data_IF_093280808307
#
_entry.id   IF_093280808307
#
_cell.length_a   1.000
_cell.length_b   1.000
_cell.length_c   1.000
_cell.angle_alpha   90.00
_cell.angle_beta   90.00
_cell.angle_gamma   90.00
#
_symmetry.space_group_name_H-M   'P 1'
#
loop_
_entity.id
_entity.type
_entity.pdbx_description
1 polymer ?
#
# COMPACT_ATOMS: atom_id res chain seq x y z
N UNK A 1 -10.32 11.28 -9.58
CA UNK A 1 -9.47 11.34 -9.62
C UNK A 1 -8.60 12.53 -10.42
N UNK A 2 -9.08 14.22 -11.03
CA UNK A 2 -8.42 15.09 -10.91
C UNK A 2 -8.66 15.88 -9.81
N UNK A 3 -9.40 15.91 -8.51
CA UNK A 3 -9.50 16.84 -7.77
C UNK A 3 -8.48 16.27 -6.85
N UNK A 4 -7.81 14.44 -7.18
CA UNK A 4 -7.38 13.81 -6.19
C UNK A 4 -5.47 14.31 -6.29
N UNK A 5 -5.53 13.86 -7.97
CA UNK A 5 -4.21 14.20 -8.09
C UNK A 5 -3.72 16.08 -8.10
N UNK A 6 -4.53 16.27 -7.63
CA UNK A 6 -4.21 17.64 -7.38
C UNK A 6 -3.32 18.27 -5.78
N UNK A 7 -4.33 17.26 -4.71
CA UNK A 7 -3.76 17.10 -3.82
C UNK A 7 -2.71 16.24 -3.69
N UNK A 8 -2.53 14.97 -4.18
CA UNK A 8 -0.78 15.07 -4.01
C UNK A 8 -0.31 15.84 -4.51
N UNK A 9 0.08 16.38 -5.82
CA UNK A 9 1.14 17.26 -6.20
C UNK A 9 1.66 18.53 -5.21
N UNK A 10 0.25 18.75 -4.57
CA UNK A 10 1.04 20.02 -3.40
C UNK A 10 1.96 19.42 -2.38
N UNK A 11 1.55 17.67 -2.00
CA UNK A 11 2.16 17.38 -1.08
C UNK A 11 3.64 16.62 -1.38
N UNK A 12 3.30 16.06 -2.45
CA UNK A 12 4.40 15.41 -3.18
C UNK A 12 6.00 16.43 -3.41
N UNK A 13 6.61 16.34 -2.39
CA UNK A 13 8.56 16.56 -2.84
C UNK A 13 9.43 16.16 -3.70
N UNK A 14 8.41 16.80 -5.27
CA UNK A 14 8.39 16.12 -6.43
C UNK A 14 9.60 15.55 -6.78
N UNK A 15 10.49 15.44 -6.49
CA UNK A 15 11.81 14.44 -6.79
C UNK A 15 11.89 13.66 -6.08
N UNK A 16 11.67 13.19 -4.45
CA UNK A 16 11.94 12.40 -3.45
C UNK A 16 10.90 11.18 -3.25
N UNK A 17 9.24 11.48 -4.12
CA UNK A 17 8.75 10.55 -3.72
C UNK A 17 8.24 10.13 -5.20
N UNK A 18 7.69 9.03 -5.36
CA UNK A 18 6.99 8.13 -6.44
C UNK A 18 5.64 7.81 -6.46
N UNK A 19 4.30 7.71 -6.83
CA UNK A 19 3.75 6.80 -6.56
C UNK A 19 3.48 5.96 -7.65
N UNK A 20 3.46 4.65 -7.51
CA UNK A 20 3.05 3.76 -8.53
C UNK A 20 1.83 2.77 -8.72
N UNK A 21 1.34 2.96 -9.74
CA UNK A 21 -0.02 2.39 -9.71
C UNK A 21 -0.15 1.41 -11.00
N UNK A 22 -1.15 0.50 -10.73
CA UNK A 22 -1.55 -0.20 -12.04
C UNK A 22 -3.06 -0.14 -12.97
N UNK A 23 -3.42 0.45 -13.65
CA UNK A 23 -5.20 0.32 -14.43
C UNK A 23 -5.08 0.02 -16.26
N UNK A 24 -6.28 -0.02 -16.24
CA UNK A 24 -6.65 -0.74 -17.46
C UNK A 24 -6.15 0.95 -18.20
N UNK A 25 -6.35 2.02 -17.96
CA UNK A 25 -6.74 3.14 -18.24
C UNK A 25 -5.06 3.96 -19.06
N UNK A 26 -4.91 4.59 -20.45
CA UNK A 26 -3.68 5.55 -21.05
C UNK A 26 -2.61 5.86 -19.46
N UNK A 27 -1.66 5.37 -19.76
CA UNK A 27 -0.09 5.84 -18.53
C UNK A 27 -0.71 7.17 -17.91
N UNK A 28 -0.97 7.93 -16.89
CA UNK A 28 -1.04 8.58 -16.67
C UNK A 28 0.17 9.16 -16.06
N UNK A 29 0.79 10.48 -16.56
CA UNK A 29 2.07 10.72 -15.79
C UNK A 29 2.19 12.03 -15.27
N UNK A 30 1.49 12.32 -14.18
CA UNK A 30 1.89 13.79 -13.71
C UNK A 30 2.65 13.78 -12.81
N UNK A 31 3.25 14.75 -12.62
CA UNK A 31 4.24 14.60 -11.41
C UNK A 31 4.56 13.94 -9.95
N UNK A 32 5.04 13.04 -10.32
CA UNK A 32 5.33 12.45 -9.15
C UNK A 32 4.37 10.79 -8.67
N UNK A 33 3.31 10.32 -10.20
CA UNK A 33 2.38 9.38 -10.50
C UNK A 33 3.14 9.02 -11.65
N UNK A 34 3.39 7.72 -11.45
CA UNK A 34 3.55 6.69 -12.16
C UNK A 34 2.94 5.50 -12.44
N UNK A 35 1.48 5.28 -13.50
CA UNK A 35 0.46 4.30 -13.90
C UNK A 35 1.25 3.55 -14.72
N UNK A 36 1.34 2.05 -14.68
CA UNK A 36 1.73 0.91 -15.62
C UNK A 36 0.23 0.85 -15.92
N UNK A 37 0.13 0.16 -17.32
CA UNK A 37 -0.60 -0.50 -18.22
C UNK A 37 -1.15 -2.08 -17.57
N UNK A 38 -2.27 -2.33 -17.22
CA UNK A 38 -2.64 -3.74 -16.75
C UNK A 38 -2.49 -4.85 -18.41
N UNK A 39 -1.86 -5.60 -17.91
CA UNK A 39 -1.61 -7.09 -18.66
C UNK A 39 -3.26 -8.16 -18.56
N UNK A 40 -3.75 -7.42 -17.45
CA UNK A 40 -4.68 -9.23 -17.47
C UNK A 40 -5.45 -8.54 -15.98
N UNK A 41 -6.62 -8.57 -16.33
CA UNK A 41 -7.76 -7.72 -15.35
C UNK A 41 -8.85 -9.09 -15.15
N UNK A 42 -9.11 -9.35 -13.81
CA UNK A 42 -9.76 -10.43 -13.15
C UNK A 42 -10.78 -9.48 -12.38
N UNK A 43 -12.28 -10.19 -12.22
CA UNK A 43 -13.16 -9.53 -10.60
C UNK A 43 -12.50 -10.14 -9.66
N UNK A 44 -12.06 -9.40 -8.25
CA UNK A 44 -11.55 -9.61 -6.80
C UNK A 44 -12.59 -10.57 -6.61
N UNK A 45 -12.53 -12.22 -6.28
CA UNK A 45 -13.56 -13.35 -6.05
C UNK A 45 -14.41 -13.06 -4.65
N UNK A 46 -14.14 -11.95 -3.83
CA UNK A 46 -15.00 -11.23 -2.62
C UNK A 46 -15.57 -9.98 -2.87
N UNK A 47 -15.44 -9.40 -3.98
CA UNK A 47 -16.05 -8.08 -4.50
C UNK A 47 -15.71 -8.01 -5.40
N UNK A 48 -16.75 -8.75 -6.71
CA UNK A 48 -16.37 -8.62 -8.19
C UNK A 48 -16.52 -7.55 -8.85
N UNK A 49 -17.18 -6.17 -8.20
CA UNK A 49 -17.22 -4.69 -8.31
C UNK A 49 -15.59 -4.37 -8.26
N UNK A 50 -14.89 -4.76 -7.79
CA UNK A 50 -13.69 -4.38 -7.85
C UNK A 50 -12.43 -5.64 -8.58
N UNK A 51 -11.91 -4.87 -9.72
CA UNK A 51 -11.31 -5.62 -10.69
C UNK A 51 -9.74 -5.70 -9.87
N UNK A 52 -8.87 -6.80 -10.14
CA UNK A 52 -7.03 -6.80 -9.78
C UNK A 52 -7.27 -6.63 -11.44
N UNK A 53 -6.14 -5.88 -10.89
CA UNK A 53 -5.31 -5.34 -12.54
C UNK A 53 -3.58 -5.73 -12.43
N UNK A 54 -3.37 -6.79 -13.21
CA UNK A 54 -2.24 -7.38 -13.10
C UNK A 54 -1.38 -6.59 -13.70
N UNK A 55 -0.08 -6.30 -13.19
CA UNK A 55 1.19 -5.37 -13.50
C UNK A 55 2.11 -5.92 -14.16
N UNK A 56 2.69 -5.66 -15.47
CA UNK A 56 3.94 -6.38 -16.17
C UNK A 56 5.10 -5.96 -14.73
N UNK A 57 5.31 -6.81 -13.97
CA UNK A 57 6.56 -7.29 -13.07
C UNK A 57 7.44 -6.62 -13.75
N UNK A 58 8.38 -6.79 -15.06
CA UNK A 58 9.63 -6.32 -15.49
C UNK A 58 9.17 -4.96 -15.82
N UNK A 59 8.25 -4.39 -16.43
CA UNK A 59 8.18 -2.83 -16.82
C UNK A 59 8.55 -1.82 -15.09
N UNK A 60 7.71 -2.50 -14.22
CA UNK A 60 8.39 -1.76 -12.95
C UNK A 60 9.34 -1.63 -12.50
N UNK A 61 9.88 -3.14 -12.92
CA UNK A 61 11.69 -3.57 -11.95
C UNK A 61 12.22 -2.72 -12.64
N UNK A 62 12.55 -2.52 -14.05
CA UNK A 62 13.32 -1.81 -15.15
C UNK A 62 13.01 -0.06 -14.64
N UNK A 63 11.87 0.50 -14.39
CA UNK A 63 11.45 1.65 -14.15
C UNK A 63 12.16 1.84 -12.41
N UNK A 64 12.08 1.29 -11.58
CA UNK A 64 12.28 1.18 -10.46
C UNK A 64 14.04 1.38 -9.95
N UNK A 65 14.69 0.37 -11.35
CA UNK A 65 15.97 0.68 -11.55
C UNK A 65 16.22 1.94 -11.61
N UNK A 66 15.86 1.95 -13.05
CA UNK A 66 15.94 3.24 -13.56
C UNK A 66 16.13 4.73 -12.82
N UNK A 67 15.15 4.76 -11.94
CA UNK A 67 14.60 6.07 -11.12
C UNK A 67 15.46 6.04 -9.71
N UNK A 68 16.21 4.99 -9.75
CA UNK A 68 17.21 4.47 -8.33
C UNK A 68 16.69 4.78 -7.28
N UNK A 69 15.30 4.19 -7.19
CA UNK A 69 14.53 4.27 -5.50
C UNK A 69 15.66 3.42 -4.77
N UNK A 70 15.43 4.38 -3.72
CA UNK A 70 15.87 3.86 -2.29
C UNK A 70 15.17 3.12 -1.15
N UNK A 71 14.10 3.18 -1.56
CA UNK A 71 12.96 2.87 -0.45
C UNK A 71 11.49 2.20 -1.34
N UNK A 72 10.53 1.17 -1.02
CA UNK A 72 9.46 0.75 -1.64
C UNK A 72 8.55 0.90 -0.20
N UNK A 73 7.36 1.76 -0.49
CA UNK A 73 6.47 1.47 0.75
C UNK A 73 5.54 1.68 0.07
N UNK A 74 4.38 0.26 0.37
CA UNK A 74 3.52 -0.58 0.01
C UNK A 74 2.53 -0.48 0.72
N UNK A 75 1.18 0.29 -0.18
CA UNK A 75 -0.05 0.75 0.46
C UNK A 75 -1.20 -0.70 0.68
N UNK A 76 -1.08 -1.63 -0.41
CA UNK A 76 -2.11 -2.36 -0.68
C UNK A 76 -1.75 -3.90 -0.85
N UNK A 77 -2.17 -4.94 -0.57
CA UNK A 77 -1.90 -5.96 0.11
C UNK A 77 -2.48 -6.80 -1.71
N UNK A 78 -2.46 -5.87 -2.87
CA UNK A 78 -2.92 -6.86 -3.99
C UNK A 78 -1.82 -6.71 -5.13
N UNK A 79 -2.29 -6.85 -6.46
CA UNK A 79 -1.03 -7.10 -7.00
C UNK A 79 0.01 -6.38 -7.25
N UNK A 80 -0.18 -4.95 -7.24
CA UNK A 80 1.14 -4.03 -6.61
C UNK A 80 1.99 -4.28 -5.86
N UNK A 81 1.30 -4.40 -4.15
CA UNK A 81 1.78 -5.30 -3.48
C UNK A 81 2.69 -6.22 -3.23
N UNK A 82 2.00 -7.43 -3.72
CA UNK A 82 3.41 -8.91 -4.52
C UNK A 82 4.10 -8.01 -5.39
N UNK A 83 4.03 -7.13 -6.57
CA UNK A 83 5.03 -6.80 -7.20
C UNK A 83 6.20 -5.85 -6.20
N UNK A 84 5.72 -5.11 -5.16
CA UNK A 84 6.77 -4.35 -4.32
C UNK A 84 7.49 -5.36 -3.42
N UNK A 85 7.18 -6.82 -3.06
CA UNK A 85 7.33 -7.66 -2.22
C UNK A 85 8.86 -8.30 -3.40
N UNK A 86 8.83 -8.57 -4.78
CA UNK A 86 9.73 -9.39 -5.24
C UNK A 86 10.73 -7.83 -5.95
N UNK A 87 10.29 -7.08 -6.15
CA UNK A 87 11.18 -6.02 -6.71
C UNK A 87 12.12 -5.40 -5.08
N UNK A 88 11.44 -5.58 -4.00
CA UNK A 88 12.62 -4.94 -3.18
C UNK A 88 13.63 -6.28 -2.37
N UNK A 89 12.92 -7.45 -3.00
CA UNK A 89 14.14 -8.52 -2.92
C UNK A 89 15.33 -8.12 -4.21
N UNK A 90 14.95 -8.04 -5.24
CA UNK A 90 15.93 -8.27 -6.49
C UNK A 90 16.84 -6.85 -6.22
N UNK A 91 16.08 -6.06 -5.75
CA UNK A 91 17.00 -4.82 -5.78
C UNK A 91 17.58 -4.31 -4.38
N UNK A 92 17.12 -5.23 -3.29
CA UNK A 92 17.58 -5.16 -1.89
C UNK A 92 17.53 -3.88 -1.34
N UNK A 93 15.92 -3.41 -1.55
CA UNK A 93 15.66 -2.01 -1.18
C UNK A 93 15.24 -2.55 0.48
N UNK A 94 14.69 -1.26 1.47
CA UNK A 94 13.65 -1.94 2.46
C UNK A 94 12.24 -2.05 1.79
N UNK A 95 11.47 -2.57 2.79
CA UNK A 95 9.87 -2.60 2.08
C UNK A 95 9.18 -2.40 3.80
N UNK A 96 8.47 -1.33 3.39
CA UNK A 96 7.31 -0.75 4.28
C UNK A 96 6.71 -1.19 4.02
N UNK A 97 5.32 -1.52 4.87
CA UNK A 97 3.63 -2.34 4.82
C UNK A 97 2.57 -1.16 4.86
N UNK A 98 1.67 -0.55 4.95
CA UNK A 98 0.65 0.29 5.55
C UNK A 98 -0.46 -0.57 6.02
N UNK A 99 -0.80 -0.88 7.07
CA UNK A 99 -1.64 -1.29 7.50
C UNK A 99 -2.98 -0.73 8.11
N UNK A 100 -3.40 -0.04 7.32
CA UNK A 100 -4.75 1.06 8.36
C UNK A 100 -6.16 0.57 7.86
N UNK A 101 -6.52 -0.47 7.64
CA UNK A 101 -8.12 -1.04 7.43
C UNK A 101 -7.79 -2.86 7.90
N UNK A 102 -9.06 -2.77 8.32
CA UNK A 102 -8.96 -4.45 9.00
C UNK A 102 -9.80 -5.62 7.59
N UNK A 103 -8.54 -5.47 6.79
CA UNK A 103 -9.30 -5.90 5.47
C UNK A 103 -9.46 -7.70 6.14
N UNK A 104 -9.09 -8.05 7.38
CA UNK A 104 -10.03 -9.02 7.64
C UNK A 104 -11.32 -9.27 7.83
N UNK A 105 -11.49 -8.55 8.55
CA UNK A 105 -13.23 -7.59 9.22
C UNK A 105 -13.62 -7.25 7.78
N UNK A 106 -13.05 -6.41 6.79
CA UNK A 106 -13.96 -6.23 5.51
C UNK A 106 -13.87 -7.48 4.68
N UNK A 107 -13.34 -8.15 4.60
CA UNK A 107 -13.83 -10.15 3.74
C UNK A 107 -14.42 -10.61 4.39
N UNK A 108 -14.88 -10.61 5.73
CA UNK A 108 -15.23 -11.24 6.77
C UNK A 108 -16.74 -11.19 6.67
N UNK A 109 -16.79 -9.76 6.04
CA UNK A 109 -18.40 -8.71 6.63
C UNK A 109 -18.97 -9.22 4.94
N UNK A 110 -18.29 -9.56 4.09
CA UNK A 110 -18.58 -10.11 2.48
C UNK A 110 -18.80 -11.63 1.80
N UNK A 111 -18.30 -12.44 3.13
CA UNK A 111 -18.79 -13.74 2.81
C UNK A 111 -18.49 -14.41 3.83
N UNK A 112 -19.32 -15.79 3.78
CA UNK A 112 -19.65 -16.62 4.97
C UNK A 112 -19.25 -17.76 4.75
N UNK A 113 -17.98 -17.68 3.81
CA UNK A 113 -17.38 -19.11 3.65
C UNK A 113 -15.79 -18.87 4.32
N UNK A 114 -15.64 -19.89 5.35
CA UNK A 114 -14.63 -19.67 6.60
C UNK A 114 -13.52 -20.29 5.70
N UNK A 115 -13.56 -20.98 4.70
CA UNK A 115 -12.44 -21.14 3.99
C UNK A 115 -11.46 -20.33 3.09
N UNK A 116 -12.83 -19.11 2.92
CA UNK A 116 -11.73 -17.79 2.30
C UNK A 116 -11.80 -17.01 3.48
N UNK A 117 -11.98 -16.68 4.14
CA UNK A 117 -11.30 -15.94 5.40
C UNK A 117 -9.95 -16.46 6.16
N UNK A 118 -10.20 -17.60 6.45
CA UNK A 118 -8.79 -18.45 6.52
C UNK A 118 -7.74 -18.45 5.59
N UNK A 119 -7.87 -18.39 4.29
CA UNK A 119 -7.12 -18.36 3.53
C UNK A 119 -6.24 -16.72 2.83
N UNK A 120 -7.75 -15.89 3.05
CA UNK A 120 -7.13 -14.65 3.23
C UNK A 120 -6.49 -14.17 4.33
N UNK A 121 -6.77 -14.50 5.50
CA UNK A 121 -5.85 -14.55 6.94
C UNK A 121 -4.47 -15.20 6.74
N UNK A 122 -3.82 -16.78 6.00
CA UNK A 122 -2.81 -17.37 5.55
C UNK A 122 -1.94 -15.90 4.71
N UNK A 123 -2.47 -15.62 3.82
CA UNK A 123 -2.45 -14.80 2.67
C UNK A 123 -1.85 -13.16 3.28
N UNK A 124 -2.74 -12.55 3.88
CA UNK A 124 -2.32 -11.21 4.54
C UNK A 124 -1.05 -11.39 5.77
N UNK A 125 -1.25 -12.09 6.74
CA UNK A 125 -0.09 -12.71 7.43
C UNK A 125 1.27 -12.98 6.61
N UNK A 126 1.23 -13.88 5.69
CA UNK A 126 2.62 -14.28 4.52
C UNK A 126 3.16 -12.78 4.32
N UNK A 127 2.28 -11.66 3.82
CA UNK A 127 2.28 -10.55 2.86
C UNK A 127 2.84 -9.74 3.92
N UNK A 128 2.50 -9.18 5.27
CA UNK A 128 2.82 -8.31 5.98
C UNK A 128 4.09 -9.00 6.75
N UNK A 129 4.59 -10.36 6.65
CA UNK A 129 5.81 -10.79 7.35
C UNK A 129 7.40 -10.40 6.34
N UNK A 130 6.60 -10.47 5.08
CA UNK A 130 7.80 -9.95 4.45
C UNK A 130 8.03 -8.37 4.31
N UNK A 131 7.60 -7.37 5.43
CA UNK A 131 7.90 -6.18 5.48
C UNK A 131 8.84 -6.02 6.25
N UNK A 132 9.89 -5.28 6.03
CA UNK A 132 11.11 -4.53 7.15
C UNK A 132 10.32 -3.85 8.82
N UNK A 133 9.44 -2.97 8.08
CA UNK A 133 8.51 -1.87 8.89
C UNK A 133 7.15 -1.84 8.68
N UNK A 134 6.31 -1.70 9.30
CA UNK A 134 4.53 -2.13 9.48
C UNK A 134 3.95 -0.65 9.75
N UNK A 135 3.69 0.25 8.99
CA UNK A 135 3.12 2.03 9.41
C UNK A 135 1.46 1.11 9.84
N UNK A 136 1.31 1.39 11.35
CA UNK A 136 0.01 1.05 11.72
C UNK A 136 -0.54 2.01 12.09
N UNK A 137 -1.96 1.89 12.64
CA UNK A 137 -2.52 2.93 13.95
C UNK A 137 -2.89 1.90 15.16
N UNK A 138 -2.88 2.84 15.92
CA UNK A 138 -2.89 2.21 17.30
C UNK A 138 -3.54 1.17 17.56
N UNK A 139 -4.65 1.46 17.57
CA UNK A 139 -6.09 0.58 17.14
C UNK A 139 -5.83 -1.06 16.36
N UNK A 140 -5.16 -1.45 15.36
CA UNK A 140 -4.58 -2.08 14.57
C UNK A 140 -3.78 -2.82 15.00
N UNK A 141 -2.23 -2.80 16.25
CA UNK A 141 -1.53 -3.34 16.80
C UNK A 141 -1.79 -4.81 16.85
N UNK A 142 -3.23 -4.84 17.82
CA UNK A 142 -3.63 -6.31 18.04
C UNK A 142 -3.74 -7.41 17.42
N UNK A 143 -4.08 -6.79 16.09
CA UNK A 143 -4.17 -7.76 14.62
C UNK A 143 -3.30 -8.20 14.42
N UNK A 144 -1.89 -7.06 14.13
CA UNK A 144 -0.78 -7.75 13.73
C UNK A 144 -0.42 -8.24 14.58
N UNK A 145 -0.40 -8.34 16.06
CA UNK A 145 0.24 -9.57 16.92
C UNK A 145 -0.45 -10.87 16.83
N UNK A 146 -1.51 -11.05 16.66
CA UNK A 146 -2.89 -12.25 16.10
C UNK A 146 -2.16 -12.59 14.91
N UNK A 147 -1.70 -12.11 14.07
CA UNK A 147 -1.00 -12.64 13.10
C UNK A 147 0.68 -13.07 12.99
N UNK A 148 0.59 -12.81 14.64
CA UNK A 148 2.35 -13.18 14.14
C UNK A 148 3.51 -12.47 13.72
N UNK A 149 2.74 -11.15 13.54
CA UNK A 149 3.50 -9.99 13.31
C UNK A 149 4.11 -9.74 14.43
N UNK A 150 6.34 -9.44 14.16
CA UNK A 150 6.76 -9.33 15.88
C UNK A 150 6.80 -7.72 15.61
N UNK A 151 7.15 -7.43 16.90
CA UNK A 151 6.44 -5.52 17.34
C UNK A 151 7.58 -4.87 17.03
N UNK A 152 8.72 -5.38 16.49
CA UNK A 152 9.98 -4.44 15.86
C UNK A 152 9.85 -4.27 14.53
N UNK A 153 8.87 -4.68 14.09
CA UNK A 153 8.53 -4.40 13.02
C UNK A 153 7.50 -3.33 13.10
N UNK A 154 6.76 -3.09 13.98
CA UNK A 154 5.30 -2.66 14.54
C UNK A 154 5.71 -0.88 14.41
N UNK A 155 5.69 -0.11 13.63
CA UNK A 155 5.63 1.25 13.67
C UNK A 155 4.19 1.84 13.95
N UNK A 156 3.96 2.78 15.23
CA UNK A 156 2.62 3.20 14.93
C UNK A 156 2.52 5.05 14.68
N UNK A 157 1.84 5.30 13.29
CA UNK A 157 1.78 6.34 13.04
C UNK A 157 0.65 7.10 13.58
N UNK A 158 0.56 8.59 14.06
CA UNK A 158 -0.64 9.07 14.92
C UNK A 158 -1.08 9.66 13.84
N UNK A 159 -2.27 9.60 13.57
CA UNK A 159 -3.18 10.37 12.19
C UNK A 159 -4.45 10.79 13.47
N UNK A 160 -4.71 12.20 13.37
CA UNK A 160 -5.84 12.87 14.08
C UNK A 160 -7.22 12.08 13.58
N UNK A 161 -7.84 12.49 14.35
CA UNK A 161 -9.25 11.68 14.64
C UNK A 161 -10.18 11.52 13.22
N UNK A 162 -10.77 10.43 13.33
CA UNK A 162 -12.03 9.54 12.66
C UNK A 162 -12.18 10.47 11.51
N UNK A 163 -12.01 10.43 10.51
CA UNK A 163 -13.11 10.57 9.13
C UNK A 163 -13.75 9.59 9.14
N UNK A 164 -15.41 9.58 9.32
CA UNK A 164 -16.29 8.60 9.05
C UNK A 164 -16.22 8.17 7.74
N UNK A 165 -16.57 6.86 7.48
CA UNK A 165 -16.36 6.35 5.97
C UNK A 165 -17.35 7.37 4.80
N UNK A 166 -16.55 7.76 4.05
CA UNK A 166 -17.13 8.51 3.16
C UNK A 166 -18.15 7.59 2.16
N UNK A 167 -19.92 7.67 2.22
CA UNK A 167 -20.75 6.99 1.80
C UNK A 167 -20.75 6.40 0.34
N UNK A 168 -19.30 6.24 0.37
CA UNK A 168 -19.36 5.66 -1.65
C UNK A 168 -18.32 4.56 -0.87
N UNK A 169 -18.87 3.25 -1.01
CA UNK A 169 -18.26 2.22 -0.60
C UNK A 169 -17.46 1.42 -2.16
N UNK A 170 -17.80 2.33 -3.36
CA UNK A 170 -16.55 1.66 -4.22
C UNK A 170 -15.51 1.78 -4.07
N UNK A 171 -14.30 2.17 -3.48
CA UNK A 171 -12.92 2.02 -3.27
C UNK A 171 -12.45 2.26 -1.92
N UNK A 172 -12.47 1.14 -0.97
CA UNK A 172 -12.04 1.09 -0.33
C UNK A 172 -9.85 1.72 0.62
N UNK A 173 -9.45 1.31 -0.62
CA UNK A 173 -8.17 1.94 -1.21
C UNK A 173 -7.91 3.64 -0.99
N UNK A 174 -8.99 4.02 -1.97
CA UNK A 174 -8.70 6.10 -2.04
C UNK A 174 -8.57 6.61 -0.72
N UNK A 175 -9.47 5.55 0.17
CA UNK A 175 -9.23 5.84 1.98
C UNK A 175 -7.61 6.09 2.78
N UNK A 176 -6.94 4.83 2.00
CA UNK A 176 -5.59 4.50 2.20
C UNK A 176 -4.85 6.10 2.20
N UNK A 177 -5.01 6.46 0.90
CA UNK A 177 -4.10 7.28 0.12
C UNK A 177 -4.45 8.73 0.47
N UNK A 178 -5.37 9.01 0.67
CA UNK A 178 -6.30 10.12 1.66
C UNK A 178 -5.55 10.38 2.65
N UNK A 179 -5.99 9.03 3.86
CA UNK A 179 -4.80 8.96 5.48
C UNK A 179 -3.35 9.82 4.85
N UNK A 180 -2.79 9.06 3.95
CA UNK A 180 -1.24 8.72 3.83
C UNK A 180 -0.92 10.32 3.76
N UNK A 181 -2.12 11.10 2.26
CA UNK A 181 -1.27 12.42 2.17
C UNK A 181 -1.56 13.23 2.66
N UNK A 182 -2.56 13.11 4.01
CA UNK A 182 -2.61 14.06 5.21
C UNK A 182 -1.31 14.63 5.54
N UNK A 183 -1.08 16.11 5.94
CA UNK A 183 0.11 16.78 6.06
C UNK A 183 0.47 16.43 7.53
N UNK A 184 0.08 15.63 8.69
CA UNK A 184 0.74 15.42 9.31
C UNK A 184 1.25 14.03 9.50
N UNK A 185 0.13 13.30 9.21
CA UNK A 185 0.47 11.38 8.69
C UNK A 185 1.61 11.58 7.48
N UNK A 186 1.81 12.41 6.42
CA UNK A 186 2.74 12.43 5.50
C UNK A 186 4.40 12.43 6.45
N UNK A 187 3.91 13.74 6.90
CA UNK A 187 5.38 14.34 7.98
C UNK A 187 5.95 13.29 8.55
N UNK A 188 5.24 12.30 9.16
CA UNK A 188 5.42 11.23 10.10
C UNK A 188 6.02 9.96 9.44
N UNK A 189 5.38 10.02 8.32
CA UNK A 189 5.80 8.67 7.40
C UNK A 189 7.25 8.91 6.93
N UNK A 190 7.44 10.22 6.22
CA UNK A 190 8.79 10.91 5.42
C UNK A 190 9.74 10.77 6.50
N UNK A 191 9.92 11.02 8.01
CA UNK A 191 10.80 11.08 8.88
C UNK A 191 11.07 9.61 8.83
N UNK A 192 9.72 8.45 8.68
CA UNK A 192 10.49 7.67 9.47
C UNK A 192 11.34 6.45 7.98
N UNK A 193 11.21 6.97 6.96
CA UNK A 193 11.66 6.74 5.68
C UNK A 193 13.26 6.75 5.81
N UNK A 194 13.36 8.59 6.65
CA UNK A 194 14.52 8.95 6.78
C UNK A 194 15.49 8.33 7.87
N UNK A 195 14.80 7.87 8.75
CA UNK A 195 15.67 7.09 9.79
C UNK A 195 15.78 5.61 9.71
N UNK A 196 15.08 4.95 8.76
CA UNK A 196 15.25 3.71 7.95
C UNK A 196 16.40 3.83 7.01
N UNK A 197 16.16 4.55 5.88
CA UNK A 197 17.63 4.77 5.39
C UNK A 197 18.61 5.05 6.01
N UNK A 198 18.61 6.22 6.95
CA UNK A 198 19.90 6.37 7.79
C UNK A 198 20.40 5.48 8.52
N UNK A 199 19.47 3.64 8.81
CA UNK A 199 20.29 3.15 9.54
C UNK A 199 21.16 1.88 9.36
N UNK A 200 20.96 1.97 7.36
CA UNK A 200 21.01 0.91 6.66
C UNK A 200 22.81 1.67 5.84
N UNK A 201 22.88 2.51 6.40
CA UNK A 201 24.50 3.13 6.13
C UNK A 201 25.41 2.66 6.96
#
# INVERSE_FOLDING_TARGET
>A
MSSFISKINSSLNGEKLKILCCDKRKIFSSNGIKTFHSMVDFPFPLYPEINFHIPSLLDILLYCEQEEFTLIHTLTPGPMGIVSIIISRILKLPLIGTYQIDFVKLLSSSTKNESLKNMAWRYLNWYYTQMDKIFTLQRYVQQLREKNISEEKIKIIDTEKEYSPSSNPDFPFAQILDTFFKKNTFNQIWRAYEEIYMKER
#
